data_IF_927810907304
#
_entry.id   IF_927810907304
#
_cell.length_a   1.000
_cell.length_b   1.000
_cell.length_c   1.000
_cell.angle_alpha   90.00
_cell.angle_beta   90.00
_cell.angle_gamma   90.00
#
_symmetry.space_group_name_H-M   'P 1'
#
loop_
_entity.id
_entity.type
_entity.pdbx_description
1 polymer ?
#
# COMPACT_ATOMS: atom_id res chain seq x y z
N UNK A 1 -29.80 5.78 8.90
CA UNK A 1 -29.54 4.79 7.83
C UNK A 1 -28.28 4.19 7.62
N UNK A 2 -27.63 3.72 8.15
CA UNK A 2 -26.29 2.86 7.90
C UNK A 2 -25.88 2.56 6.34
N UNK A 3 -24.90 2.86 6.12
CA UNK A 3 -24.18 2.41 4.98
C UNK A 3 -24.48 1.13 3.87
N UNK A 4 -24.88 0.29 5.18
CA UNK A 4 -25.69 -1.25 4.48
C UNK A 4 -27.07 -1.00 4.47
N UNK A 5 -27.92 -0.86 4.92
CA UNK A 5 -29.08 -0.14 4.77
C UNK A 5 -29.39 0.49 3.29
N UNK A 6 -28.39 1.76 3.06
CA UNK A 6 -28.32 2.56 1.68
C UNK A 6 -27.84 1.85 0.68
N UNK A 7 -27.30 0.31 0.61
CA UNK A 7 -27.00 -0.22 -0.42
C UNK A 7 -27.99 -1.07 -0.58
N UNK A 8 -28.06 -1.98 0.13
CA UNK A 8 -29.38 -2.55 0.07
C UNK A 8 -30.92 -2.24 -0.36
N UNK A 9 -30.91 -1.01 0.51
CA UNK A 9 -32.32 -0.45 -0.06
C UNK A 9 -32.02 -0.11 -1.50
N UNK A 10 -31.59 0.76 -2.09
CA UNK A 10 -31.07 1.35 -3.17
C UNK A 10 -31.33 0.05 -4.54
N UNK A 11 -30.17 -1.06 -3.93
CA UNK A 11 -30.38 -2.32 -4.82
C UNK A 11 -31.71 -2.13 -5.37
N UNK A 12 -31.96 -2.87 -4.28
CA UNK A 12 -33.72 -3.49 -4.06
C UNK A 12 -34.39 -2.77 -5.07
N UNK A 13 -34.48 -1.36 -4.35
CA UNK A 13 -35.67 -0.10 -5.48
C UNK A 13 -35.25 -0.51 -7.47
N UNK A 14 -33.90 -0.02 -7.60
CA UNK A 14 -33.42 -0.12 -8.51
C UNK A 14 -34.07 -1.99 -9.58
N UNK A 15 -34.10 -2.84 -8.88
CA UNK A 15 -34.15 -4.37 -9.07
C UNK A 15 -35.70 -4.42 -9.18
N UNK A 16 -36.29 -3.60 -8.75
CA UNK A 16 -38.03 -3.32 -8.45
C UNK A 16 -38.30 -2.62 -9.63
N UNK A 17 -37.77 -1.72 -10.06
CA UNK A 17 -37.98 -0.87 -11.29
C UNK A 17 -38.52 1.06 -10.59
N UNK A 18 -38.60 0.65 -9.12
CA UNK A 18 -39.11 2.09 -8.07
C UNK A 18 -38.15 3.02 -8.74
N UNK A 19 -36.78 2.80 -8.88
CA UNK A 19 -35.55 4.12 -9.34
C UNK A 19 -34.95 3.44 -10.43
N UNK A 20 -34.02 4.25 -11.48
CA UNK A 20 -33.35 3.53 -12.06
C UNK A 20 -31.79 3.26 -11.20
N UNK A 21 -31.38 2.73 -12.27
CA UNK A 21 -29.96 2.23 -11.64
C UNK A 21 -28.76 3.34 -11.26
N UNK A 22 -28.93 4.55 -12.29
CA UNK A 22 -28.51 5.60 -12.34
C UNK A 22 -28.46 6.18 -10.83
N UNK A 23 -29.58 6.51 -9.94
CA UNK A 23 -30.16 6.96 -9.01
C UNK A 23 -29.69 5.83 -7.90
N UNK A 24 -29.89 4.61 -7.97
CA UNK A 24 -29.33 3.91 -6.93
C UNK A 24 -28.43 4.07 -6.19
N UNK A 25 -27.15 4.30 -7.94
CA UNK A 25 -25.69 4.68 -7.65
C UNK A 25 -25.40 5.77 -6.41
N UNK A 26 -26.29 6.99 -6.80
CA UNK A 26 -26.41 8.37 -6.60
C UNK A 26 -26.65 8.21 -5.52
N UNK A 27 -27.39 7.35 -4.65
CA UNK A 27 -28.19 7.21 -3.96
C UNK A 27 -27.07 6.85 -2.63
N UNK A 28 -25.81 6.12 -2.93
CA UNK A 28 -24.78 5.61 -1.93
C UNK A 28 -23.75 6.76 -2.26
N UNK A 29 -23.30 7.40 -1.01
CA UNK A 29 -22.23 7.73 -1.17
C UNK A 29 -20.97 7.15 -0.29
N UNK A 30 -19.63 7.75 -0.75
CA UNK A 30 -18.14 6.97 -0.92
C UNK A 30 -18.07 6.55 0.71
N UNK A 31 -18.79 7.25 1.98
CA UNK A 31 -18.42 7.09 3.27
C UNK A 31 -19.58 6.26 3.50
N UNK A 32 -20.22 5.88 2.74
CA UNK A 32 -21.46 4.56 3.05
C UNK A 32 -20.67 3.48 2.90
N UNK A 33 -19.73 3.42 1.81
CA UNK A 33 -18.56 2.42 1.09
C UNK A 33 -17.96 2.02 1.96
N UNK A 34 -17.34 3.27 2.66
CA UNK A 34 -15.95 3.21 3.47
C UNK A 34 -16.71 2.33 4.72
N UNK A 35 -18.21 2.11 5.60
CA UNK A 35 -18.75 1.89 6.33
C UNK A 35 -18.87 0.44 6.41
N UNK A 36 -19.20 -0.40 5.07
CA UNK A 36 -19.32 -1.76 4.58
C UNK A 36 -18.06 -2.27 4.38
N UNK A 37 -16.74 -1.60 4.03
CA UNK A 37 -15.65 -2.12 4.01
C UNK A 37 -14.45 -2.03 4.65
N UNK A 38 -14.78 -1.52 5.58
CA UNK A 38 -13.66 -1.36 6.75
C UNK A 38 -13.87 -1.24 8.10
N UNK A 39 -13.22 -1.67 9.07
CA UNK A 39 -14.06 -1.54 10.65
C UNK A 39 -14.38 -0.13 11.20
N UNK A 40 -15.13 0.13 11.68
CA UNK A 40 -15.53 1.42 12.06
C UNK A 40 -15.74 1.77 13.78
N UNK A 41 -14.66 2.69 14.21
CA UNK A 41 -14.73 2.88 15.49
C UNK A 41 -16.47 3.36 16.22
N UNK A 42 -16.81 2.95 16.83
CA UNK A 42 -18.17 3.10 17.52
C UNK A 42 -17.93 4.74 18.07
N UNK A 43 -18.99 5.44 18.81
CA UNK A 43 -19.00 6.88 18.86
C UNK A 43 -18.21 7.10 20.59
N UNK A 44 -17.43 7.55 20.57
CA UNK A 44 -16.26 7.50 21.19
C UNK A 44 -16.43 8.93 22.02
N UNK A 45 -17.14 8.70 23.28
CA UNK A 45 -17.71 10.06 24.96
C UNK A 45 -16.18 10.53 24.82
N UNK A 46 -15.43 9.86 24.97
CA UNK A 46 -13.86 10.68 25.46
C UNK A 46 -12.99 11.39 24.46
N UNK A 47 -12.16 12.55 24.55
CA UNK A 47 -10.94 12.94 23.69
C UNK A 47 -10.45 12.05 23.49
N UNK A 48 -9.47 12.03 21.98
CA UNK A 48 -8.55 12.15 21.58
C UNK A 48 -7.55 12.15 22.25
N UNK A 49 -6.36 10.96 22.60
CA UNK A 49 -5.04 11.46 22.79
C UNK A 49 -4.39 12.52 22.23
N UNK A 50 -3.84 12.26 20.96
CA UNK A 50 -3.57 13.20 19.86
C UNK A 50 -3.84 12.70 18.18
N UNK A 51 -4.26 14.21 17.46
CA UNK A 51 -4.65 13.61 15.89
C UNK A 51 -3.73 13.41 14.91
N UNK A 52 -3.64 12.87 14.16
CA UNK A 52 -2.90 12.97 12.53
C UNK A 52 -3.46 12.88 11.66
N UNK A 53 -2.74 12.58 10.50
CA UNK A 53 -3.61 12.04 9.24
C UNK A 53 -3.68 11.08 8.66
N UNK A 54 -4.82 10.79 8.58
CA UNK A 54 -6.11 9.68 7.92
C UNK A 54 -5.42 8.93 6.89
N UNK A 55 -4.36 8.19 7.37
CA UNK A 55 -3.96 7.73 6.09
C UNK A 55 -4.63 6.49 5.68
N UNK A 56 -5.19 5.44 6.03
CA UNK A 56 -5.48 4.36 5.68
C UNK A 56 -7.18 4.36 6.81
N UNK A 57 -8.12 4.11 5.83
CA UNK A 57 -9.54 3.87 6.93
C UNK A 57 -9.51 2.55 7.87
N UNK A 58 -10.33 2.71 8.68
CA UNK A 58 -10.60 1.49 9.47
C UNK A 58 -10.44 1.60 10.75
N UNK A 59 -10.62 1.10 11.91
CA UNK A 59 -10.13 1.23 13.13
C UNK A 59 -9.65 0.44 13.71
N UNK A 60 -9.19 0.65 14.85
CA UNK A 60 -8.05 -1.07 15.17
C UNK A 60 -7.79 -0.57 17.09
N UNK A 61 -8.02 -1.72 17.76
CA UNK A 61 -7.49 -1.84 19.13
C UNK A 61 -6.57 -2.74 19.30
N UNK A 62 -5.34 -2.63 20.05
CA UNK A 62 -4.56 -3.75 20.17
C UNK A 62 -3.30 -3.65 21.26
N UNK A 63 -2.75 -4.34 21.73
CA UNK A 63 -1.11 -3.84 22.24
C UNK A 63 -0.42 -2.81 21.85
N UNK A 64 0.42 -1.90 22.09
CA UNK A 64 0.75 -0.72 22.05
C UNK A 64 2.72 -1.78 21.47
N UNK A 65 2.89 -1.90 20.32
CA UNK A 65 4.05 -2.30 20.04
C UNK A 65 4.90 -1.25 19.46
N UNK A 66 6.45 -1.04 19.79
CA UNK A 66 7.02 -0.26 19.23
C UNK A 66 8.58 -0.91 18.23
N UNK A 67 8.03 -2.38 18.23
CA UNK A 67 9.45 -3.55 17.05
C UNK A 67 8.61 -4.21 16.64
N UNK A 68 9.09 -5.14 15.19
CA UNK A 68 8.58 -5.82 14.27
C UNK A 68 8.19 -7.26 15.46
N UNK A 69 9.79 -7.48 16.42
CA UNK A 69 9.90 -8.23 17.23
C UNK A 69 8.75 -8.09 18.49
N UNK A 70 8.29 -7.12 18.94
CA UNK A 70 7.03 -7.00 19.68
C UNK A 70 6.00 -7.50 19.07
N UNK A 71 5.99 -6.81 17.95
CA UNK A 71 4.65 -7.17 17.07
C UNK A 71 3.98 -8.68 16.69
N UNK A 72 5.31 -9.36 16.89
CA UNK A 72 5.38 -10.88 16.34
C UNK A 72 4.82 -11.52 17.79
N UNK A 73 5.75 -11.00 19.09
CA UNK A 73 5.42 -12.05 20.11
C UNK A 73 3.60 -11.55 20.75
N UNK A 74 3.14 -10.40 20.13
CA UNK A 74 1.86 -10.42 20.49
C UNK A 74 1.22 -10.76 19.90
N UNK A 75 1.26 -11.18 18.38
CA UNK A 75 0.49 -11.87 17.91
C UNK A 75 0.43 -13.05 18.52
N UNK A 76 2.05 -14.02 18.23
CA UNK A 76 2.00 -15.53 18.41
C UNK A 76 1.44 -16.08 19.48
N UNK A 77 1.21 -14.57 20.39
CA UNK A 77 0.27 -14.60 22.05
C UNK A 77 -1.27 -14.84 21.61
N UNK A 78 -1.52 -14.22 20.32
CA UNK A 78 -3.35 -14.20 20.21
C UNK A 78 -3.59 -13.33 20.27
N UNK A 79 -2.93 -12.23 20.69
CA UNK A 79 -3.61 -10.48 20.95
C UNK A 79 -3.05 -10.10 19.74
N UNK A 80 -4.42 -8.83 19.39
CA UNK A 80 -4.24 -7.77 18.61
C UNK A 80 -3.35 -6.67 18.58
N UNK A 81 -2.03 -6.48 17.75
CA UNK A 81 -0.82 -5.25 18.12
C UNK A 81 -1.19 -4.36 16.95
N UNK A 82 -0.70 -2.89 17.72
CA UNK A 82 -1.11 -1.46 17.09
C UNK A 82 0.37 -1.34 17.03
N UNK A 83 1.52 -0.99 16.08
CA UNK A 83 2.57 -1.06 15.51
C UNK A 83 2.31 0.97 15.93
N UNK A 84 3.75 1.31 16.58
CA UNK A 84 4.14 2.66 16.56
C UNK A 84 5.31 3.17 16.08
N UNK A 85 5.74 3.91 15.36
CA UNK A 85 7.04 4.15 15.15
C UNK A 85 7.46 5.62 15.20
N UNK A 86 8.39 6.28 15.02
CA UNK A 86 8.98 8.13 14.15
C UNK A 86 8.33 7.75 12.93
N UNK A 87 9.11 6.90 12.04
CA UNK A 87 8.38 6.63 10.82
C UNK A 87 9.27 5.16 10.20
N UNK A 88 8.23 4.68 9.40
CA UNK A 88 8.62 3.09 8.94
C UNK A 88 9.40 3.25 7.57
N UNK A 89 10.45 2.18 7.26
CA UNK A 89 11.06 1.68 6.45
C UNK A 89 10.74 0.03 5.99
N UNK A 90 11.32 -0.18 5.14
CA UNK A 90 10.82 -2.10 4.16
C UNK A 90 11.40 -2.52 5.38
N UNK A 91 12.33 -2.22 6.30
CA UNK A 91 12.49 -2.89 7.40
C UNK A 91 11.56 -3.48 8.29
N UNK A 92 10.59 -2.31 8.40
CA UNK A 92 9.33 -2.83 9.48
C UNK A 92 8.24 -3.57 8.98
N UNK A 93 8.31 -3.94 7.01
CA UNK A 93 6.84 -4.71 6.61
C UNK A 93 6.82 -6.06 7.01
N UNK A 94 7.38 -6.94 7.77
CA UNK A 94 7.13 -7.80 8.97
C UNK A 94 6.28 -7.92 9.76
N UNK A 95 6.91 -6.47 10.73
CA UNK A 95 5.78 -6.27 11.65
C UNK A 95 4.47 -5.54 11.36
N UNK A 96 4.38 -4.59 10.04
CA UNK A 96 3.31 -4.15 9.77
C UNK A 96 2.35 -4.96 9.08
N UNK A 97 2.91 -5.96 8.35
CA UNK A 97 2.10 -7.07 8.05
C UNK A 97 1.34 -7.94 8.97
N UNK A 98 1.82 -7.91 10.10
CA UNK A 98 0.71 -8.47 11.34
C UNK A 98 0.32 -7.97 12.24
N UNK A 99 0.40 -6.68 12.12
CA UNK A 99 -0.05 -5.71 13.39
C UNK A 99 -1.63 -5.59 12.55
N UNK A 100 -2.50 -4.95 13.64
CA UNK A 100 -4.09 -4.89 13.27
C UNK A 100 -4.26 -3.14 13.10
N UNK A 101 -2.67 -2.20 13.41
CA UNK A 101 -3.12 -0.92 12.84
C UNK A 101 -1.54 -0.42 12.84
N UNK A 102 -1.71 0.88 12.26
CA UNK A 102 -0.16 1.43 12.30
C UNK A 102 -0.20 2.84 12.89
N UNK A 103 0.40 3.61 13.86
CA UNK A 103 0.74 4.96 13.78
C UNK A 103 2.16 5.66 13.97
N UNK A 104 1.93 6.77 13.28
CA UNK A 104 3.50 6.92 12.88
C UNK A 104 3.54 9.00 13.40
N UNK A 105 4.91 9.26 14.38
CA UNK A 105 4.80 10.25 14.18
C UNK A 105 5.27 10.93 12.83
N UNK A 106 5.95 10.56 12.49
CA UNK A 106 6.63 11.07 10.65
C UNK A 106 5.51 10.35 9.94
N UNK A 107 5.56 11.32 8.61
CA UNK A 107 5.06 10.91 7.25
C UNK A 107 3.20 11.12 6.82
N UNK A 108 3.15 11.61 5.91
CA UNK A 108 1.85 12.24 5.08
C UNK A 108 1.24 10.83 4.19
N UNK A 109 0.15 11.30 3.94
CA UNK A 109 -0.17 9.89 2.40
C UNK A 109 0.32 9.84 1.58
N UNK A 110 1.85 10.19 1.48
CA UNK A 110 2.42 9.28 0.38
C UNK A 110 3.85 9.19 1.02
N UNK A 111 3.74 8.82 2.33
CA UNK A 111 4.73 8.10 3.58
C UNK A 111 4.84 6.57 3.03
N UNK A 112 5.84 5.73 3.48
CA UNK A 112 5.70 4.30 3.70
C UNK A 112 4.54 3.80 4.40
N UNK A 113 4.79 4.16 5.49
CA UNK A 113 3.31 3.69 6.48
C UNK A 113 2.02 3.60 5.77
N UNK A 114 2.02 5.16 4.73
CA UNK A 114 0.47 5.23 4.34
C UNK A 114 0.28 4.45 3.30
N UNK A 115 1.00 3.97 2.58
CA UNK A 115 0.94 3.39 1.24
C UNK A 115 1.36 2.10 1.52
N UNK A 116 1.50 1.32 2.12
CA UNK A 116 1.98 -0.11 2.66
C UNK A 116 0.76 -0.30 3.30
N UNK A 117 -0.10 0.46 4.11
CA UNK A 117 -1.02 -0.04 5.14
C UNK A 117 -2.52 0.14 4.25
N UNK A 118 -2.24 0.94 3.04
CA UNK A 118 -3.58 1.06 2.18
C UNK A 118 -3.85 -0.53 1.30
N UNK A 119 -1.80 -0.82 1.02
CA UNK A 119 -1.95 -2.02 -0.06
C UNK A 119 -2.63 -3.28 1.00
N UNK A 120 -3.01 -2.80 2.18
CA UNK A 120 -2.79 -4.24 2.88
C UNK A 120 -4.57 -4.02 3.84
N UNK A 121 -4.98 -2.94 3.31
CA UNK A 121 -6.34 -2.56 4.40
C UNK A 121 -6.26 -2.23 5.50
N UNK A 122 -5.10 -1.97 6.12
CA UNK A 122 -4.90 -1.87 7.18
C UNK A 122 -5.21 -0.35 7.66
N UNK A 123 -5.85 -0.10 9.35
CA UNK A 123 -6.01 1.21 9.63
C UNK A 123 -4.68 1.96 9.99
N UNK A 124 -4.76 3.27 9.37
CA UNK A 124 -3.32 3.70 9.62
C UNK A 124 -3.31 5.52 9.97
N UNK A 125 -2.64 5.83 11.08
CA UNK A 125 -2.77 7.29 11.29
C UNK A 125 -1.24 7.66 10.93
N UNK A 126 -1.04 9.11 10.51
CA UNK A 126 0.54 9.22 10.14
C UNK A 126 0.99 10.41 10.88
N UNK A 127 1.66 11.19 10.76
CA UNK A 127 2.38 12.73 10.63
C UNK A 127 1.38 12.98 12.41
N UNK A 128 1.69 12.13 13.33
CA UNK A 128 1.26 12.19 14.72
C UNK A 128 2.26 13.23 15.46
N UNK A 129 2.16 14.65 14.99
CA UNK A 129 2.79 15.66 15.85
C UNK A 129 3.60 15.59 17.45
N UNK A 130 2.37 14.83 17.97
CA UNK A 130 2.33 14.77 19.72
C UNK A 130 2.95 14.08 19.96
N UNK A 131 3.55 12.85 19.05
CA UNK A 131 3.97 11.26 19.71
C UNK A 131 5.44 11.30 19.14
N UNK A 132 5.95 10.94 20.24
CA UNK A 132 7.51 10.29 20.41
C UNK A 132 7.57 9.05 20.92
N UNK A 133 8.34 8.27 19.92
CA UNK A 133 8.21 7.33 20.64
C UNK A 133 9.66 6.97 21.15
N UNK A 134 9.87 6.18 22.61
CA UNK A 134 10.91 5.95 23.13
C UNK A 134 11.12 3.84 23.63
N UNK A 135 11.87 4.05 23.83
CA UNK A 135 12.71 2.34 23.88
C UNK A 135 11.44 1.66 24.34
N UNK A 136 10.79 1.87 25.31
CA UNK A 136 9.75 1.07 25.85
C UNK A 136 8.22 1.66 26.20
N UNK A 137 8.31 3.02 25.65
CA UNK A 137 7.01 3.47 25.52
C UNK A 137 6.95 4.76 24.90
N UNK A 138 5.98 5.44 24.47
CA UNK A 138 5.42 6.52 23.49
C UNK A 138 5.01 7.57 24.79
N UNK A 139 5.52 8.76 24.28
CA UNK A 139 4.45 10.04 24.87
C UNK A 139 3.60 10.69 23.54
N UNK A 140 2.65 10.90 23.64
CA UNK A 140 1.56 11.04 23.28
C UNK A 140 0.48 11.78 23.97
N UNK A 141 0.00 13.07 23.34
CA UNK A 141 -1.21 13.70 23.91
C UNK A 141 -0.58 14.34 25.73
N UNK A 142 0.58 14.46 26.28
CA UNK A 142 0.76 14.41 27.30
C UNK A 142 1.42 13.69 28.35
N UNK A 143 0.82 12.49 27.93
CA UNK A 143 0.48 11.10 28.43
C UNK A 143 1.87 9.96 28.08
N UNK A 144 2.47 9.29 28.98
CA UNK A 144 3.67 8.30 29.19
C UNK A 144 2.87 6.64 28.24
N UNK A 145 2.59 6.28 27.98
CA UNK A 145 2.33 4.60 27.35
C UNK A 145 3.15 4.15 27.19
N UNK A 146 2.69 3.01 28.22
CA UNK A 146 4.22 1.93 28.29
C UNK A 146 3.71 0.62 26.97
N UNK A 147 4.76 0.21 25.98
CA UNK A 147 4.66 -0.95 25.48
C UNK A 147 4.05 -1.79 26.22
N UNK A 148 3.10 -2.69 25.24
CA UNK A 148 2.12 -4.00 25.80
C UNK A 148 1.00 -3.11 26.75
N UNK A 149 0.52 -1.86 26.32
CA UNK A 149 -0.95 -1.75 26.87
C UNK A 149 -1.76 -1.60 26.26
N UNK A 150 -3.06 -1.53 26.16
CA UNK A 150 -3.81 -1.11 24.82
C UNK A 150 -3.91 0.19 24.54
N UNK A 151 -4.26 0.74 23.60
CA UNK A 151 -4.21 1.54 22.58
C UNK A 151 -4.75 1.10 21.21
N UNK A 152 -5.94 2.26 20.99
CA UNK A 152 -6.74 2.59 19.59
C UNK A 152 -6.40 3.38 19.11
N UNK A 153 -6.36 2.83 17.24
CA UNK A 153 -6.71 4.50 16.49
C UNK A 153 -7.46 4.41 15.63
N UNK A 154 -8.20 5.40 14.68
CA UNK A 154 -9.19 5.32 14.47
C UNK A 154 -8.16 5.86 12.77
N UNK A 155 -7.99 5.11 11.76
CA UNK A 155 -7.18 5.52 10.25
C UNK A 155 -8.49 6.61 9.58
N UNK A 156 -9.42 6.47 9.87
CA UNK A 156 -10.61 7.35 9.52
C UNK A 156 -10.53 7.96 9.64
N UNK A 157 -10.56 8.83 11.08
CA UNK A 157 -11.11 10.15 11.25
C UNK A 157 -9.28 10.72 11.43
N UNK A 158 -8.33 9.70 12.12
CA UNK A 158 -7.19 9.81 12.31
C UNK A 158 -6.45 10.27 13.72
N UNK A 159 -7.32 9.97 14.28
CA UNK A 159 -7.43 9.86 15.79
C UNK A 159 -6.86 8.72 16.56
N UNK A 160 -5.92 8.71 17.66
CA UNK A 160 -5.42 8.00 18.48
C UNK A 160 -6.21 7.85 20.12
N UNK A 161 -6.64 6.58 20.58
CA UNK A 161 -6.94 7.09 21.76
C UNK A 161 -6.24 5.60 23.21
N UNK A 162 -6.37 6.23 24.22
CA UNK A 162 -5.95 5.33 24.90
C UNK A 162 -6.96 4.26 25.49
N UNK A 163 -6.42 2.95 25.37
CA UNK A 163 -7.14 1.88 25.99
C UNK A 163 -8.24 1.47 24.68
N UNK A 164 -8.91 0.66 24.91
CA UNK A 164 -9.91 -0.34 23.60
C UNK A 164 -10.79 1.02 23.51
N UNK A 165 -11.14 0.71 22.32
CA UNK A 165 -12.31 1.91 21.68
C UNK A 165 -13.42 0.35 21.41
N UNK A 166 -14.55 0.27 21.23
CA UNK A 166 -15.38 -0.92 20.59
C UNK A 166 -15.28 -0.54 19.19
N UNK A 167 -14.99 -1.39 18.67
CA UNK A 167 -14.85 -1.63 17.22
C UNK A 167 -15.99 -2.86 16.66
N UNK A 168 -16.77 -1.98 15.45
CA UNK A 168 -17.81 -2.66 14.90
C UNK A 168 -16.76 -3.32 13.15
N UNK A 169 -17.18 -4.71 13.24
CA UNK A 169 -16.68 -4.58 12.09
C UNK A 169 -17.29 -4.73 10.88
N UNK A 170 -17.09 -4.91 9.10
CA UNK A 170 -17.72 -4.66 8.67
C UNK A 170 -18.53 -5.90 7.94
N UNK A 171 -19.54 -5.14 7.91
CA UNK A 171 -20.67 -6.32 7.36
C UNK A 171 -21.26 -5.81 5.80
N UNK A 172 -20.47 -6.29 4.92
CA UNK A 172 -20.95 -6.15 3.49
C UNK A 172 -21.76 -6.87 3.02
N UNK A 173 -22.83 -6.08 2.28
CA UNK A 173 -23.94 -6.43 1.77
C UNK A 173 -23.59 -7.11 0.41
N UNK A 174 -24.59 -8.32 -0.08
CA UNK A 174 -24.57 -9.27 -1.11
C UNK A 174 -24.71 -8.14 -2.34
N UNK A 175 -25.52 -7.28 -1.98
CA UNK A 175 -25.99 -6.13 -3.20
C UNK A 175 -25.06 -5.24 -3.41
N UNK A 176 -23.87 -5.40 -2.45
CA UNK A 176 -22.83 -4.55 -2.50
C UNK A 176 -22.07 -4.54 -4.49
N UNK A 177 -21.98 -5.97 -4.72
CA UNK A 177 -21.70 -6.53 -6.24
C UNK A 177 -22.12 -6.11 -7.23
N UNK A 178 -23.53 -5.81 -7.10
CA UNK A 178 -24.90 -5.68 -8.06
C UNK A 178 -24.28 -3.83 -8.13
N UNK A 179 -24.37 -3.31 -7.01
CA UNK A 179 -23.84 -1.87 -6.80
C UNK A 179 -22.89 -1.66 -8.18
N UNK A 180 -21.75 -2.07 -7.30
CA UNK A 180 -20.17 -1.98 -8.31
C UNK A 180 -20.51 -2.36 -9.75
N UNK A 181 -21.13 -3.60 -10.06
CA UNK A 181 -21.69 -3.68 -11.15
C UNK A 181 -21.90 -2.74 -12.32
N UNK A 182 -22.84 -2.14 -11.76
CA UNK A 182 -23.74 -0.85 -12.09
C UNK A 182 -22.89 0.21 -12.13
N UNK A 183 -21.78 0.73 -11.48
CA UNK A 183 -20.56 1.53 -11.59
C UNK A 183 -20.39 1.45 -12.61
N UNK A 184 -19.54 0.25 -13.26
CA UNK A 184 -18.56 -0.22 -13.92
C UNK A 184 -19.07 0.04 -15.30
N UNK A 185 -20.49 -0.69 -15.90
CA UNK A 185 -21.20 0.05 -16.39
C UNK A 185 -21.51 1.42 -17.04
N UNK A 186 -22.11 2.05 -16.31
CA UNK A 186 -21.41 4.08 -16.13
C UNK A 186 -20.32 4.07 -16.87
N UNK A 187 -19.03 3.67 -16.07
CA UNK A 187 -18.07 4.22 -16.06
C UNK A 187 -16.99 3.85 -17.62
N UNK A 188 -17.45 3.05 -17.74
CA UNK A 188 -17.04 1.95 -18.79
C UNK A 188 -17.07 3.11 -20.25
N UNK A 189 -16.08 3.57 -20.59
CA UNK A 189 -15.44 4.57 -21.57
C UNK A 189 -15.07 5.62 -21.27
N UNK A 190 -15.44 6.20 -20.42
CA UNK A 190 -15.63 7.22 -19.41
C UNK A 190 -14.52 7.36 -18.85
N UNK A 191 -13.88 6.54 -17.15
CA UNK A 191 -12.67 6.60 -16.45
C UNK A 191 -12.56 5.20 -16.16
N UNK A 192 -10.82 5.08 -16.45
CA UNK A 192 -10.52 3.49 -15.67
C UNK A 192 -10.30 3.71 -13.87
N UNK A 193 -10.30 2.41 -13.49
CA UNK A 193 -9.51 2.52 -12.15
C UNK A 193 -8.13 1.46 -12.29
N UNK A 194 -7.20 2.16 -12.40
CA UNK A 194 -5.82 1.38 -11.98
C UNK A 194 -5.25 1.00 -11.02
N UNK A 195 -4.78 -0.21 -10.82
CA UNK A 195 -3.89 -0.08 -9.42
C UNK A 195 -2.54 -0.03 -9.63
N UNK A 196 -2.00 -0.09 -8.43
CA UNK A 196 -0.48 0.01 -8.25
C UNK A 196 0.03 -1.61 -8.21
N UNK A 197 1.26 -2.38 -8.57
CA UNK A 197 0.84 -3.58 -8.21
C UNK A 197 2.78 -3.87 -9.41
N UNK A 198 3.84 -4.93 -7.91
CA UNK A 198 4.70 -4.34 -8.39
C UNK A 198 5.51 -6.16 -8.44
N UNK A 199 4.45 -7.01 -7.99
CA UNK A 199 4.52 -8.48 -8.11
C UNK A 199 3.43 -9.17 -8.78
N UNK A 200 3.37 -10.46 -9.34
CA UNK A 200 2.68 -11.09 -9.48
C UNK A 200 1.28 -11.13 -8.69
N UNK A 201 1.80 -11.66 -7.14
CA UNK A 201 0.82 -11.52 -6.56
C UNK A 201 -0.43 -10.21 -6.24
N UNK A 202 0.29 -9.15 -6.05
CA UNK A 202 -0.30 -7.69 -6.52
C UNK A 202 -0.79 -7.89 -7.86
N UNK A 203 -0.77 -7.93 -8.99
CA UNK A 203 -1.28 -8.01 -9.79
C UNK A 203 -2.45 -8.88 -9.91
N UNK A 204 -2.63 -10.06 -9.37
CA UNK A 204 -3.67 -10.98 -9.23
C UNK A 204 -4.43 -10.76 -8.50
N UNK A 205 -4.25 -9.95 -7.13
CA UNK A 205 -5.34 -9.08 -6.68
C UNK A 205 -5.75 -8.17 -6.88
N UNK A 206 -5.26 -7.36 -7.64
CA UNK A 206 -5.48 -6.43 -8.45
C UNK A 206 -6.82 -7.01 -10.00
N UNK A 207 -6.58 -7.89 -10.26
CA UNK A 207 -7.33 -8.36 -11.70
C UNK A 207 -8.76 -8.97 -10.68
N UNK A 208 -8.28 -9.41 -9.29
CA UNK A 208 -9.50 -9.99 -8.74
C UNK A 208 -10.45 -9.10 -8.48
N UNK A 209 -10.04 -7.94 -7.97
CA UNK A 209 -10.68 -6.99 -7.50
C UNK A 209 -11.34 -5.92 -8.37
N UNK A 210 -10.77 -6.42 -9.86
CA UNK A 210 -12.26 -5.56 -11.13
C UNK A 210 -11.24 -4.65 -11.52
N UNK A 211 -9.72 -4.18 -11.15
CA UNK A 211 -8.90 -3.18 -11.69
C UNK A 211 -9.12 -3.42 -13.42
N UNK A 212 -9.18 -2.16 -13.81
CA UNK A 212 -9.00 -2.19 -15.23
C UNK A 212 -7.98 -1.93 -15.87
N UNK A 213 -6.82 -2.32 -15.25
CA UNK A 213 -5.38 -2.45 -15.42
C UNK A 213 -4.05 -1.73 -14.49
N UNK A 214 -2.77 -1.98 -14.18
CA UNK A 214 -2.07 -1.68 -13.21
C UNK A 214 -1.42 -0.08 -14.18
N UNK A 215 -1.72 0.78 -13.39
CA UNK A 215 -1.42 2.35 -13.46
C UNK A 215 0.07 2.90 -13.01
N UNK A 216 0.83 1.59 -12.08
CA UNK A 216 2.12 1.97 -11.94
C UNK A 216 2.76 0.78 -11.70
N UNK A 217 3.79 0.40 -12.17
CA UNK A 217 4.88 -0.84 -11.49
C UNK A 217 6.06 -0.23 -11.38
N UNK A 218 6.15 -0.38 -10.40
CA UNK A 218 8.01 -0.09 -9.93
C UNK A 218 8.69 -0.77 -10.09
N UNK A 219 9.98 -0.67 -10.73
CA UNK A 219 10.77 -1.64 -11.63
C UNK A 219 11.74 -1.78 -10.41
N UNK A 220 12.20 -0.84 -9.47
CA UNK A 220 12.99 -0.70 -8.71
C UNK A 220 13.01 -1.56 -7.40
N UNK A 221 11.74 -2.32 -6.97
CA UNK A 221 11.21 -3.78 -6.36
C UNK A 221 11.79 -4.50 -7.01
N UNK A 222 12.01 -4.67 -8.08
CA UNK A 222 12.23 -6.09 -8.50
C UNK A 222 13.91 -6.20 -8.44
N UNK A 223 14.31 -5.06 -8.40
CA UNK A 223 16.05 -5.52 -7.65
C UNK A 223 16.42 -5.33 -6.27
N UNK A 224 15.65 -5.36 -5.60
CA UNK A 224 15.77 -5.16 -4.00
C UNK A 224 15.92 -6.49 -3.41
N UNK A 225 16.43 -6.95 -2.00
CA UNK A 225 16.69 -8.42 -1.64
C UNK A 225 17.42 -9.17 -2.59
N UNK A 226 17.27 -10.25 -2.66
CA UNK A 226 18.00 -11.57 -3.32
C UNK A 226 18.50 -10.86 -4.27
N UNK A 227 17.97 -9.83 -5.44
CA UNK A 227 18.68 -9.70 -6.23
C UNK A 227 18.99 -8.15 -6.29
N UNK A 228 19.50 -7.50 -5.26
CA UNK A 228 20.55 -6.64 -5.07
C UNK A 228 22.06 -6.81 -5.44
N UNK A 229 22.73 -7.87 -5.43
CA UNK A 229 23.55 -8.53 -6.45
C UNK A 229 23.95 -8.29 -7.57
N UNK A 230 22.90 -8.71 -8.58
CA UNK A 230 22.83 -8.59 -9.82
C UNK A 230 22.71 -6.72 -10.44
N UNK A 231 22.09 -5.98 -9.71
CA UNK A 231 22.29 -4.55 -10.35
C UNK A 231 23.80 -3.83 -9.59
N UNK A 232 24.35 -4.43 -8.74
CA UNK A 232 25.59 -3.95 -8.05
C UNK A 232 26.57 -4.70 -8.61
N UNK A 233 26.43 -5.59 -9.60
CA UNK A 233 27.19 -6.57 -10.50
C UNK A 233 27.35 -5.61 -11.19
N UNK A 234 26.32 -5.18 -11.76
CA UNK A 234 26.29 -3.73 -13.84
C UNK A 234 27.15 -2.53 -12.64
N UNK A 235 26.78 -2.27 -11.75
CA UNK A 235 26.87 -0.99 -11.15
C UNK A 235 28.76 -0.93 -10.66
N UNK A 236 28.94 -1.89 -10.39
CA UNK A 236 30.14 -1.77 -10.09
C UNK A 236 31.13 -2.92 -10.87
N UNK A 237 31.24 -2.50 -12.12
CA UNK A 237 31.82 -3.50 -13.29
C UNK A 237 33.00 -2.43 -13.66
N UNK A 238 34.38 -2.94 -13.56
CA UNK A 238 35.28 -2.27 -13.83
C UNK A 238 35.49 -2.24 -15.31
N UNK A 239 34.68 -3.00 -16.47
CA UNK A 239 34.94 -3.19 -17.42
C UNK A 239 33.77 -3.58 -18.13
N UNK A 240 34.11 -3.38 -19.85
CA UNK A 240 32.89 -3.40 -20.76
C UNK A 240 32.19 -5.14 -20.77
N UNK A 241 32.87 -6.14 -20.47
CA UNK A 241 32.81 -7.31 -21.02
C UNK A 241 31.71 -7.55 -19.34
N UNK A 242 32.24 -7.44 -18.31
CA UNK A 242 31.67 -7.39 -17.20
C UNK A 242 30.46 -6.99 -16.91
N UNK A 243 30.47 -5.34 -17.35
CA UNK A 243 29.05 -5.11 -17.56
C UNK A 243 28.08 -5.40 -18.73
N UNK A 244 28.44 -5.94 -19.26
CA UNK A 244 27.69 -6.17 -20.88
C UNK A 244 27.45 -8.03 -20.03
N UNK A 245 27.87 -8.57 -19.44
CA UNK A 245 27.53 -10.04 -18.78
C UNK A 245 26.46 -10.06 -17.27
N UNK A 246 26.72 -8.93 -16.52
CA UNK A 246 25.39 -8.59 -15.77
C UNK A 246 24.11 -8.00 -16.26
N UNK A 247 24.29 -7.33 -17.94
CA UNK A 247 23.28 -7.24 -18.33
C UNK A 247 22.30 -8.00 -18.90
N UNK A 248 23.05 -9.51 -19.45
CA UNK A 248 22.73 -10.29 -19.44
C UNK A 248 21.81 -11.14 -18.72
N UNK A 249 22.50 -11.16 -17.64
CA UNK A 249 21.70 -11.84 -16.16
C UNK A 249 20.46 -10.93 -16.08
N UNK A 250 20.49 -9.74 -15.86
CA UNK A 250 19.48 -8.81 -15.63
C UNK A 250 18.41 -8.67 -16.80
N UNK A 251 18.68 -9.12 -17.87
CA UNK A 251 17.48 -8.91 -19.24
C UNK A 251 16.86 -10.37 -18.68
N UNK A 252 17.46 -11.69 -18.12
CA UNK A 252 17.15 -12.67 -18.40
C UNK A 252 15.62 -12.63 -17.07
N UNK A 253 16.42 -12.68 -15.93
CA UNK A 253 15.34 -12.17 -14.42
C UNK A 253 14.63 -10.85 -14.66
N UNK A 254 15.04 -9.81 -14.94
CA UNK A 254 13.40 -9.15 -15.89
C UNK A 254 12.35 -9.52 -16.83
N UNK A 255 12.78 -9.95 -17.50
CA UNK A 255 11.99 -10.98 -18.79
C UNK A 255 11.04 -11.99 -17.46
N UNK A 256 11.51 -11.77 -16.60
CA UNK A 256 10.56 -12.99 -15.64
C UNK A 256 9.49 -11.69 -14.67
N UNK A 257 10.09 -11.15 -13.81
CA UNK A 257 9.38 -10.26 -13.30
C UNK A 257 8.32 -9.74 -14.13
N UNK A 258 8.57 -9.19 -15.42
CA UNK A 258 7.36 -8.77 -16.07
C UNK A 258 6.93 -9.32 -16.63
N UNK A 259 6.91 -10.95 -16.97
CA UNK A 259 6.32 -12.05 -17.28
C UNK A 259 5.22 -11.80 -16.12
N UNK A 260 5.61 -11.95 -14.93
CA UNK A 260 4.96 -12.39 -13.76
C UNK A 260 3.70 -11.41 -13.52
N UNK A 261 4.28 -9.61 -13.67
CA UNK A 261 3.19 -8.60 -13.68
C UNK A 261 2.30 -8.79 -14.50
N UNK A 262 2.41 -9.42 -15.86
CA UNK A 262 1.67 -9.02 -17.18
C UNK A 262 0.82 -10.75 -17.96
N UNK A 263 1.40 -11.73 -16.45
CA UNK A 263 0.47 -12.74 -16.89
C UNK A 263 -1.16 -12.72 -16.07
N UNK A 264 -1.30 -12.10 -15.08
CA UNK A 264 -2.81 -12.08 -14.34
C UNK A 264 -3.31 -10.97 -15.07
N UNK A 265 -3.17 -9.55 -15.45
CA UNK A 265 -3.25 -8.75 -16.12
C UNK A 265 -4.16 -9.24 -17.63
N UNK A 266 -3.73 -10.55 -17.89
CA UNK A 266 -3.95 -10.60 -19.31
C UNK A 266 -4.03 -9.38 -20.98
N UNK A 267 -5.06 -9.01 -21.49
CA UNK A 267 -5.33 -7.91 -21.93
C UNK A 267 -5.13 -6.30 -21.78
N UNK A 268 -5.35 -6.23 -20.30
CA UNK A 268 -5.63 -5.16 -19.76
C UNK A 268 -4.11 -4.14 -20.06
N UNK A 269 -4.15 -2.87 -19.75
CA UNK A 269 -2.59 -2.25 -19.99
C UNK A 269 -2.50 -2.16 -18.33
N UNK A 270 -1.06 -2.55 -18.86
CA UNK A 270 0.05 -2.12 -17.67
C UNK A 270 1.08 -1.21 -17.73
N UNK A 271 1.51 -0.55 -17.22
CA UNK A 271 2.07 1.14 -16.82
C UNK A 271 3.50 0.53 -16.10
N UNK A 272 4.52 0.62 -16.84
CA UNK A 272 5.33 -0.19 -16.16
C UNK A 272 6.55 1.06 -16.33
N UNK A 273 6.96 1.69 -14.67
CA UNK A 273 7.75 2.63 -14.58
C UNK A 273 9.38 2.10 -14.71
N UNK A 274 10.15 2.16 -15.68
CA UNK A 274 11.53 2.17 -15.53
C UNK A 274 12.08 2.47 -15.17
N UNK A 275 13.74 2.23 -14.27
CA UNK A 275 14.04 2.43 -12.94
C UNK A 275 14.49 3.52 -12.78
N UNK A 276 13.97 3.74 -11.39
CA UNK A 276 13.80 5.53 -10.83
C UNK A 276 14.06 5.12 -9.51
N UNK A 277 15.24 4.46 -9.26
CA UNK A 277 15.71 4.34 -7.61
C UNK A 277 16.70 5.51 -7.41
N UNK A 278 17.36 6.12 -6.66
CA UNK A 278 18.17 6.75 -6.04
C UNK A 278 19.83 5.59 -6.15
N UNK A 279 20.78 5.76 -6.14
CA UNK A 279 22.14 5.07 -6.28
C UNK A 279 22.63 4.43 -5.15
N UNK A 280 21.63 5.46 -3.85
CA UNK A 280 22.48 4.85 -2.62
C UNK A 280 20.85 3.40 -2.03
N UNK A 281 20.13 3.49 -2.39
CA UNK A 281 19.56 2.30 -2.53
C UNK A 281 20.17 1.16 -2.55
N UNK A 282 21.16 0.98 -3.70
CA UNK A 282 21.57 -0.18 -4.63
C UNK A 282 23.22 0.00 -3.76
N UNK A 283 23.77 0.83 -3.11
CA UNK A 283 25.43 1.20 -3.33
C UNK A 283 25.41 1.91 -1.76
N UNK A 284 26.01 1.43 -0.80
CA UNK A 284 26.33 1.44 0.60
C UNK A 284 27.11 2.69 0.60
N UNK A 285 27.98 3.12 -0.14
CA UNK A 285 28.88 3.80 0.40
C UNK A 285 28.69 5.41 -0.90
N UNK A 286 27.18 5.39 -0.95
CA UNK A 286 26.30 6.31 -2.21
C UNK A 286 26.30 7.18 -1.25
N UNK A 287 26.63 8.88 -0.96
CA UNK A 287 26.05 9.60 -0.45
C UNK A 287 25.89 10.58 -1.10
N UNK A 288 24.49 10.70 -1.56
CA UNK A 288 23.74 11.98 -1.80
C UNK A 288 23.45 12.85 -1.14
N UNK A 289 23.55 14.32 -1.04
CA UNK A 289 22.76 15.26 0.13
C UNK A 289 21.43 15.29 -0.29
N UNK A 290 20.42 15.06 -0.99
CA UNK A 290 19.23 15.22 -1.80
C UNK A 290 19.13 14.30 -2.71
N UNK A 291 18.97 12.64 -1.92
CA UNK A 291 18.09 11.61 -3.66
C UNK A 291 17.56 12.08 -4.48
N UNK A 292 16.33 12.47 -3.90
CA UNK A 292 15.33 13.21 -4.76
C UNK A 292 15.76 14.22 -6.17
N UNK A 293 16.95 14.65 -5.52
CA UNK A 293 17.56 15.67 -6.99
C UNK A 293 18.53 15.10 -7.15
N UNK A 294 18.93 14.24 -7.07
CA UNK A 294 20.81 13.45 -7.49
C UNK A 294 20.60 12.38 -8.80
N UNK A 295 21.59 11.66 -8.85
CA UNK A 295 21.28 10.74 -10.17
C UNK A 295 20.22 9.58 -10.31
N UNK A 296 19.29 9.69 -10.74
CA UNK A 296 18.26 8.97 -10.52
C UNK A 296 17.23 9.19 -12.33
N UNK A 297 16.44 8.15 -12.48
CA UNK A 297 15.51 8.34 -13.66
C UNK A 297 16.27 8.66 -14.84
N UNK A 298 15.66 9.79 -15.68
CA UNK A 298 16.29 10.08 -16.78
C UNK A 298 17.61 10.61 -17.25
N UNK A 299 18.11 11.39 -15.93
CA UNK A 299 19.45 11.45 -15.60
C UNK A 299 20.60 10.49 -15.36
N UNK A 300 19.99 9.38 -14.51
CA UNK A 300 20.85 8.52 -14.73
C UNK A 300 20.60 7.52 -16.08
N UNK A 301 19.93 7.39 -16.46
CA UNK A 301 19.89 7.18 -18.26
C UNK A 301 20.21 7.55 -19.25
N UNK A 302 20.59 8.91 -19.07
CA UNK A 302 21.50 9.28 -19.89
C UNK A 302 23.29 8.94 -20.01
N UNK A 303 23.23 8.50 -18.35
CA UNK A 303 24.81 7.73 -17.93
C UNK A 303 25.01 6.34 -17.96
N UNK A 304 24.04 5.64 -18.17
CA UNK A 304 23.78 4.33 -18.23
C UNK A 304 22.85 3.86 -19.23
N UNK A 305 22.96 4.36 -20.04
CA UNK A 305 22.00 3.75 -21.19
C UNK A 305 21.92 2.40 -21.60
N UNK A 306 22.90 1.81 -21.56
CA UNK A 306 22.80 0.39 -21.47
C UNK A 306 21.73 -0.05 -20.54
N UNK A 307 21.81 0.10 -19.17
CA UNK A 307 20.58 -0.44 -18.33
C UNK A 307 19.45 -0.41 -18.64
N UNK A 308 18.95 1.14 -19.08
CA UNK A 308 17.44 0.74 -19.70
C UNK A 308 17.22 0.64 -21.25
N UNK A 309 17.84 0.25 -22.09
CA UNK A 309 18.36 -0.63 -23.04
C UNK A 309 17.97 -2.14 -22.44
N UNK A 310 18.26 -2.78 -21.96
CA UNK A 310 18.42 -3.82 -21.18
C UNK A 310 17.31 -4.02 -20.51
N UNK A 311 16.87 -2.83 -19.40
CA UNK A 311 15.32 -2.92 -18.67
C UNK A 311 14.15 -3.05 -20.12
N UNK A 312 14.08 -2.43 -21.50
CA UNK A 312 13.26 -2.27 -22.21
C UNK A 312 12.96 -3.54 -23.22
N UNK A 313 14.73 -4.06 -23.36
CA UNK A 313 14.58 -5.55 -24.17
C UNK A 313 13.75 -6.63 -23.01
N UNK A 314 14.07 -6.35 -21.60
CA UNK A 314 13.28 -7.75 -21.08
C UNK A 314 11.80 -7.22 -21.12
N UNK A 315 11.63 -6.22 -21.26
CA UNK A 315 10.00 -5.94 -21.35
C UNK A 315 9.56 -6.48 -22.43
N UNK A 316 10.00 -5.75 -23.70
CA UNK A 316 9.68 -6.32 -24.93
C UNK A 316 9.52 -7.83 -25.34
N UNK A 317 10.38 -8.68 -24.57
CA UNK A 317 10.63 -9.98 -24.63
C UNK A 317 9.36 -11.03 -23.59
N UNK A 318 9.06 -10.35 -22.30
CA UNK A 318 7.96 -10.69 -21.49
C UNK A 318 6.87 -10.46 -23.00
N UNK A 319 6.56 -9.30 -22.85
CA UNK A 319 5.44 -8.75 -23.61
C UNK A 319 5.15 -9.62 -25.11
N UNK A 320 6.46 -10.45 -25.61
CA UNK A 320 6.06 -11.48 -26.88
C UNK A 320 6.18 -13.02 -26.63
N UNK A 321 6.43 -13.14 -25.56
CA UNK A 321 6.08 -14.81 -24.84
C UNK A 321 4.76 -14.53 -24.59
N UNK A 322 3.66 -13.71 -24.71
CA UNK A 322 2.46 -13.38 -23.74
C UNK A 322 1.30 -13.19 -25.72
N UNK A 323 2.54 -13.03 -26.83
CA UNK A 323 1.12 -12.91 -27.47
C UNK A 323 1.22 -14.48 -28.45
#
# INVERSE_FOLDING_TARGET
>A
MTGHDKIVTSVTKAENNDISTEEAINNVDPQDLMEVLFSTADEIEREPLATGIAASPGAATGKLCLSVDAVLETVDAGEEAIMFAMETGPEDEPGMRWSSGIATAHGGLASHAAIYSRGLGLPAVCGIAELNVAESSIDIGGLTINEGSEISINGTTGEVHAGAIHISKPETPSELSTLLDWXDQVRXNRIGVRANADTREEATESAEAGADGIGLCRTEHMFLGERLPVIRKFLXAENHEAQNDALKELITIQTQDFINVLEPMDSKPVTIRLLDAPLHEFLEDSHEQNPMLGLRGVRLALVTENLYRAQTRALISAAQKRL
#
